data_IF_090240164429
#
_entry.id   IF_090240164429
#
_cell.length_a   1.000
_cell.length_b   1.000
_cell.length_c   1.000
_cell.angle_alpha   90.00
_cell.angle_beta   90.00
_cell.angle_gamma   90.00
#
_symmetry.space_group_name_H-M   'P 1'
#
loop_
_entity.id
_entity.type
_entity.pdbx_description
1 polymer ?
#
# COMPACT_ATOMS: atom_id res chain seq x y z
N UNK A 1 -12.28 -69.36 -30.50
CA UNK A 1 -11.39 -68.64 -29.56
C UNK A 1 -11.85 -67.04 -29.60
N UNK A 2 -12.66 -66.85 -28.92
CA UNK A 2 -12.51 -66.06 -27.28
C UNK A 2 -11.36 -65.38 -27.09
N UNK A 3 -10.82 -64.44 -26.71
CA UNK A 3 -12.03 -63.66 -25.95
C UNK A 3 -11.24 -62.03 -25.88
N UNK A 4 -12.23 -61.34 -25.37
CA UNK A 4 -12.10 -59.39 -25.15
C UNK A 4 -11.08 -59.65 -24.27
N UNK A 5 -10.30 -58.20 -24.41
CA UNK A 5 -9.82 -57.96 -23.11
C UNK A 5 -9.18 -56.53 -23.93
N UNK A 6 -10.34 -55.44 -23.41
CA UNK A 6 -10.17 -54.38 -22.14
C UNK A 6 -9.06 -53.61 -22.60
N UNK A 7 -9.67 -52.24 -22.54
CA UNK A 7 -9.53 -50.84 -21.79
C UNK A 7 -8.10 -49.98 -21.00
N UNK A 8 -7.85 -49.41 -21.67
CA UNK A 8 -7.39 -47.94 -21.19
C UNK A 8 -7.24 -46.66 -21.42
N UNK A 9 -8.03 -46.12 -21.53
CA UNK A 9 -8.06 -44.22 -22.28
C UNK A 9 -7.62 -43.60 -20.82
N UNK A 10 -6.61 -43.30 -21.24
CA UNK A 10 -5.29 -42.34 -20.24
C UNK A 10 -6.50 -40.89 -20.45
N UNK A 11 -6.84 -41.02 -19.75
CA UNK A 11 -7.73 -39.24 -19.38
C UNK A 11 -6.64 -38.68 -18.65
N UNK A 12 -5.42 -37.72 -19.30
CA UNK A 12 -4.76 -36.76 -18.64
C UNK A 12 -5.65 -35.44 -18.07
N UNK A 13 -6.40 -35.69 -17.14
CA UNK A 13 -6.72 -34.72 -16.10
C UNK A 13 -5.49 -34.13 -15.54
N UNK A 14 -5.25 -32.73 -15.75
CA UNK A 14 -4.49 -31.78 -15.80
C UNK A 14 -4.96 -31.17 -14.72
N UNK A 15 -5.36 -31.46 -13.37
CA UNK A 15 -5.84 -30.83 -12.23
C UNK A 15 -5.52 -29.58 -12.10
N UNK A 16 -6.17 -28.72 -11.31
CA UNK A 16 -5.86 -27.38 -10.94
C UNK A 16 -5.19 -27.01 -10.12
N UNK A 17 -4.57 -26.56 -11.11
CA UNK A 17 -3.03 -25.27 -10.42
C UNK A 17 -3.82 -23.65 -9.90
N UNK A 18 -5.13 -23.25 -9.64
CA UNK A 18 -5.35 -22.11 -9.17
C UNK A 18 -4.10 -21.74 -8.60
N UNK A 19 -3.27 -21.10 -9.40
CA UNK A 19 -2.24 -20.09 -8.94
C UNK A 19 -3.23 -19.15 -8.65
N UNK A 20 -3.56 -19.23 -7.36
CA UNK A 20 -3.58 -17.95 -6.85
C UNK A 20 -2.42 -16.94 -7.10
N UNK A 21 -2.40 -16.16 -8.69
CA UNK A 21 -1.91 -14.90 -8.96
C UNK A 21 -2.17 -13.82 -7.82
N UNK A 22 -1.73 -13.71 -6.83
CA UNK A 22 -1.68 -12.43 -6.39
C UNK A 22 -1.44 -11.37 -7.11
N UNK A 23 -3.29 -10.87 -7.40
CA UNK A 23 -2.88 -10.19 -7.97
C UNK A 23 -2.84 -8.82 -7.39
N UNK A 24 -1.88 -7.96 -7.61
CA UNK A 24 -1.08 -6.94 -6.97
C UNK A 24 -2.91 -6.16 -7.43
N UNK A 25 -3.41 -5.65 -6.95
CA UNK A 25 -4.67 -4.69 -7.34
C UNK A 25 -3.98 -3.48 -8.07
N UNK A 26 -4.73 -3.58 -9.50
CA UNK A 26 -4.84 -2.77 -10.22
C UNK A 26 -5.25 -1.73 -9.80
N UNK A 27 -5.25 -1.25 -8.97
CA UNK A 27 -5.40 0.31 -8.93
C UNK A 27 -4.73 1.24 -9.75
N UNK A 28 -5.24 2.55 -9.72
CA UNK A 28 -4.73 3.52 -10.42
C UNK A 28 -2.52 3.13 -9.65
N UNK A 29 -1.66 3.04 -10.28
CA UNK A 29 -0.77 3.22 -9.95
C UNK A 29 -0.39 4.61 -9.24
N UNK A 30 0.42 4.57 -8.48
CA UNK A 30 1.27 6.40 -8.30
C UNK A 30 1.69 5.71 -6.81
N UNK A 31 2.56 7.44 -6.32
CA UNK A 31 3.39 7.33 -5.57
C UNK A 31 2.46 8.07 -4.10
N UNK A 32 1.65 8.27 -4.03
CA UNK A 32 0.62 9.31 -2.77
C UNK A 32 0.05 7.87 -2.00
N UNK A 33 0.35 7.77 -1.01
CA UNK A 33 -0.43 6.62 -0.13
C UNK A 33 -0.90 7.07 0.76
N UNK A 34 -2.74 7.43 0.51
CA UNK A 34 -3.44 8.23 0.84
C UNK A 34 -4.09 7.32 1.67
N UNK A 35 -4.19 7.77 3.54
CA UNK A 35 -5.18 7.26 4.44
C UNK A 35 -6.61 7.87 4.86
N UNK A 36 -7.59 6.92 4.19
CA UNK A 36 -8.63 7.38 4.92
C UNK A 36 -9.29 7.14 6.22
N UNK A 37 -10.58 8.12 6.85
CA UNK A 37 -10.96 7.52 7.76
C UNK A 37 -12.39 6.71 6.97
N UNK A 38 -12.92 6.18 8.20
CA UNK A 38 -14.41 5.02 8.05
C UNK A 38 -15.22 5.80 7.21
N UNK A 39 -15.20 7.14 7.27
CA UNK A 39 -16.09 8.35 5.97
C UNK A 39 -15.74 8.52 4.74
N UNK A 40 -14.52 7.87 4.35
CA UNK A 40 -13.36 8.05 2.86
C UNK A 40 -13.23 9.55 3.59
N UNK A 41 -13.35 9.87 4.30
CA UNK A 41 -12.20 11.17 3.84
C UNK A 41 -10.92 11.06 4.18
N UNK A 42 -9.95 11.45 3.54
CA UNK A 42 -8.79 11.89 3.47
C UNK A 42 -8.16 12.70 4.58
N UNK A 43 -7.26 11.50 5.43
CA UNK A 43 -6.86 12.46 7.02
C UNK A 43 -5.58 12.60 6.64
N UNK A 44 -4.60 11.49 6.03
CA UNK A 44 -2.97 12.22 5.93
C UNK A 44 -3.04 11.73 4.58
N UNK A 45 -1.42 11.63 4.36
CA UNK A 45 -1.04 10.84 2.79
C UNK A 45 0.93 10.78 3.18
N UNK A 46 1.79 10.02 1.87
CA UNK A 46 2.93 9.86 2.37
C UNK A 46 2.93 10.14 0.77
N UNK A 47 4.12 11.07 -0.08
CA UNK A 47 4.53 10.62 -1.11
C UNK A 47 6.18 10.07 -1.12
N UNK A 48 5.91 8.41 -1.50
CA UNK A 48 6.78 7.64 -1.55
C UNK A 48 7.51 8.11 -2.93
N UNK A 49 8.89 7.42 -2.77
CA UNK A 49 9.76 7.86 -4.06
C UNK A 49 9.39 6.87 -5.58
N UNK A 50 8.67 5.78 -5.71
CA UNK A 50 8.04 5.09 -6.50
C UNK A 50 6.97 4.37 -6.49
N UNK A 51 6.17 4.15 -7.20
CA UNK A 51 5.04 3.03 -7.33
C UNK A 51 4.95 1.78 -6.70
N UNK A 52 6.40 1.24 -6.92
CA UNK A 52 6.86 0.15 -6.34
C UNK A 52 6.68 -0.22 -5.00
N UNK A 53 7.49 0.83 -3.96
CA UNK A 53 7.31 1.37 -2.58
C UNK A 53 6.23 1.91 -2.42
N UNK A 54 5.41 2.11 -3.23
CA UNK A 54 3.95 2.49 -2.34
C UNK A 54 3.57 1.30 -1.81
N UNK A 55 3.19 0.39 -3.04
CA UNK A 55 2.36 -0.85 -3.72
C UNK A 55 2.56 -1.54 -2.43
N UNK A 56 4.19 -1.44 -1.79
CA UNK A 56 4.69 -2.98 -0.66
C UNK A 56 4.38 -1.95 0.90
N UNK A 57 3.91 -0.40 1.08
CA UNK A 57 3.57 0.22 2.39
C UNK A 57 1.89 -0.37 2.30
N UNK A 58 1.72 -0.24 1.07
CA UNK A 58 -0.31 -0.20 0.90
C UNK A 58 -0.35 -1.70 1.29
N UNK A 59 0.33 -2.80 0.94
CA UNK A 59 -0.33 -4.23 1.41
C UNK A 59 0.27 -3.97 2.35
N UNK A 60 1.11 -3.10 3.58
CA UNK A 60 1.41 -3.52 4.89
C UNK A 60 0.38 -2.77 5.68
N UNK A 61 -0.62 -1.41 5.01
CA UNK A 61 -1.71 -0.65 5.27
C UNK A 61 -2.71 -0.97 5.54
N UNK A 62 -3.26 -2.08 5.02
CA UNK A 62 -4.17 -2.98 4.56
C UNK A 62 -5.73 -2.23 3.91
N UNK A 63 -6.97 -2.16 5.02
CA UNK A 63 -7.84 -1.34 3.97
C UNK A 63 -7.75 0.18 4.48
N UNK A 64 -6.76 0.75 5.27
CA UNK A 64 -7.01 1.72 5.86
C UNK A 64 -6.23 3.04 5.19
N UNK A 65 -5.23 2.34 4.08
CA UNK A 65 -4.89 3.25 3.00
C UNK A 65 -4.55 2.41 1.63
N UNK A 66 -4.56 3.67 0.54
CA UNK A 66 -4.61 3.16 -1.20
C UNK A 66 -3.55 4.02 -1.65
N UNK A 67 -2.77 3.60 -2.12
CA UNK A 67 -2.05 4.08 -3.63
C UNK A 67 -2.12 4.74 -4.68
N UNK A 68 -1.91 6.36 -5.24
CA UNK A 68 -3.21 6.74 -5.52
C UNK A 68 -1.88 7.82 -7.15
N UNK A 69 -2.22 7.99 -8.17
CA UNK A 69 -1.39 8.38 -9.16
C UNK A 69 -1.68 10.18 -8.30
N UNK A 70 -2.42 10.70 -8.56
CA UNK A 70 -2.65 12.11 -7.59
C UNK A 70 -2.86 12.09 -6.29
N UNK A 71 -1.98 13.42 -5.73
CA UNK A 71 -2.33 13.83 -4.19
C UNK A 71 -3.81 13.72 -3.77
N UNK A 72 -4.31 13.29 -2.51
CA UNK A 72 -5.46 14.37 -1.87
C UNK A 72 -5.63 15.53 -2.15
N UNK A 73 -6.14 15.71 -1.68
CA UNK A 73 -6.62 17.19 -1.54
C UNK A 73 -6.94 17.91 0.06
N UNK A 74 -6.96 18.99 0.06
CA UNK A 74 -7.37 19.73 1.90
C UNK A 74 -6.40 19.39 2.49
N UNK A 75 -5.39 18.94 2.74
CA UNK A 75 -4.16 18.66 3.55
C UNK A 75 -3.49 20.10 3.79
N UNK A 76 -3.78 20.49 5.22
CA UNK A 76 -3.67 22.12 5.39
C UNK A 76 -1.67 21.82 6.46
N UNK A 77 -1.41 20.79 6.80
CA UNK A 77 0.22 20.58 7.11
C UNK A 77 0.70 19.80 6.79
N UNK A 78 2.16 20.13 6.85
CA UNK A 78 3.46 19.09 6.40
C UNK A 78 4.39 18.46 7.30
N UNK A 79 5.05 17.60 7.15
CA UNK A 79 5.99 17.03 7.61
C UNK A 79 6.95 16.14 6.40
N UNK A 80 8.38 16.33 7.08
CA UNK A 80 9.50 15.21 6.49
C UNK A 80 9.74 14.20 7.35
N UNK A 81 9.45 13.06 7.08
CA UNK A 81 9.89 11.59 7.93
C UNK A 81 10.91 10.83 7.32
N UNK A 82 12.29 10.01 7.60
CA UNK A 82 13.19 9.36 7.04
C UNK A 82 12.68 7.46 7.90
N UNK A 83 13.10 7.20 6.62
CA UNK A 83 12.38 5.59 7.05
C UNK A 83 13.42 4.74 6.51
N UNK A 84 14.16 4.36 8.03
CA UNK A 84 15.28 3.87 8.14
C UNK A 84 15.60 2.25 8.59
N UNK A 85 15.97 0.99 7.91
CA UNK A 85 16.24 1.15 6.59
C UNK A 85 15.01 1.63 5.79
N UNK A 86 15.62 2.18 4.17
CA UNK A 86 16.73 1.94 3.60
C UNK A 86 17.26 3.81 4.09
N UNK A 87 16.80 4.76 4.72
CA UNK A 87 17.36 6.14 4.98
C UNK A 87 16.90 6.75 3.75
N UNK A 88 15.43 6.69 3.46
CA UNK A 88 14.22 7.36 2.51
C UNK A 88 13.82 8.28 3.08
N UNK A 89 13.74 9.59 2.60
CA UNK A 89 12.89 10.65 2.73
C UNK A 89 11.59 10.33 2.42
N UNK A 90 10.33 10.99 3.17
CA UNK A 90 9.25 11.13 2.43
C UNK A 90 8.38 12.36 3.10
N UNK A 91 7.56 12.73 2.34
CA UNK A 91 6.78 14.32 2.60
C UNK A 91 5.39 13.47 3.06
N UNK A 92 5.12 13.95 3.99
CA UNK A 92 3.88 13.65 5.17
C UNK A 92 2.95 14.54 4.89
N UNK A 93 1.80 14.57 4.66
CA UNK A 93 1.12 15.76 4.35
C UNK A 93 -0.54 15.31 5.41
N UNK A 94 -1.13 16.52 5.93
CA UNK A 94 -1.99 16.15 7.30
C UNK A 94 -3.26 16.77 6.53
N UNK A 95 -4.12 16.44 7.19
CA UNK A 95 -5.49 17.51 7.23
C UNK A 95 -5.18 18.24 7.60
N UNK A 96 -5.04 18.23 9.29
CA UNK A 96 -4.38 19.94 9.86
C UNK A 96 -3.16 20.02 11.09
N UNK A 97 -2.50 20.40 11.78
CA UNK A 97 -1.26 20.63 12.15
C UNK A 97 -1.55 19.88 13.39
N UNK A 98 -3.07 19.50 14.10
CA UNK A 98 -3.41 18.56 15.16
C UNK A 98 -2.86 17.12 15.16
N UNK A 99 -3.64 16.90 13.88
CA UNK A 99 -3.19 15.33 13.27
C UNK A 99 -1.80 14.90 12.49
N UNK A 100 -1.72 16.09 12.47
CA UNK A 100 -0.07 15.70 12.22
C UNK A 100 0.82 15.93 13.52
N UNK A 101 0.68 16.28 14.39
CA UNK A 101 1.44 16.36 15.61
C UNK A 101 1.11 14.89 16.53
N UNK A 102 -0.81 14.43 16.28
CA UNK A 102 -0.78 13.24 17.15
C UNK A 102 -0.30 11.99 16.02
N UNK A 103 -0.29 12.32 14.81
CA UNK A 103 0.11 11.16 13.83
C UNK A 103 1.93 10.89 14.02
N UNK A 104 2.90 12.28 14.32
CA UNK A 104 3.92 11.80 14.69
C UNK A 104 4.54 12.04 16.38
N UNK A 105 3.34 12.16 17.42
CA UNK A 105 3.77 11.69 18.78
C UNK A 105 4.34 10.83 19.07
N UNK A 106 4.59 9.58 17.89
CA UNK A 106 4.95 8.20 18.63
C UNK A 106 5.05 7.41 17.08
N UNK A 107 6.00 7.48 16.74
CA UNK A 107 6.62 7.12 15.53
C UNK A 107 6.87 5.43 15.38
N UNK A 108 6.64 4.67 14.45
CA UNK A 108 7.18 3.32 14.29
C UNK A 108 8.71 3.45 14.54
N UNK A 109 9.02 2.20 14.78
CA UNK A 109 10.38 2.14 15.08
C UNK A 109 11.05 2.14 13.44
N UNK A 110 12.24 2.68 13.31
CA UNK A 110 13.28 3.10 12.14
C UNK A 110 12.19 4.28 11.19
N UNK A 111 11.08 5.07 12.08
CA UNK A 111 10.94 6.33 11.62
C UNK A 111 11.21 7.33 12.23
N UNK A 112 11.42 8.04 11.81
CA UNK A 112 12.10 9.65 12.51
C UNK A 112 11.49 10.97 11.95
N UNK A 113 10.73 11.44 12.37
CA UNK A 113 10.45 13.12 12.25
C UNK A 113 11.95 13.92 12.03
N UNK A 114 12.30 14.49 10.70
CA UNK A 114 12.93 15.48 10.27
C UNK A 114 13.12 17.11 10.15
N UNK A 115 11.78 17.02 9.45
CA UNK A 115 11.34 18.65 9.51
C UNK A 115 10.02 18.08 10.59
N UNK A 116 9.74 18.52 11.40
CA UNK A 116 8.69 19.28 12.14
C UNK A 116 7.30 19.39 11.42
N UNK A 117 6.06 19.21 11.56
CA UNK A 117 4.80 19.95 11.62
C UNK A 117 4.87 20.90 11.21
N UNK A 118 4.54 21.67 10.27
CA UNK A 118 4.32 22.79 9.61
C UNK A 118 3.32 23.10 8.81
N UNK A 119 2.60 24.56 8.94
CA UNK A 119 1.41 24.63 8.13
C UNK A 119 1.84 24.73 6.63
N UNK A 120 1.06 24.27 5.64
CA UNK A 120 1.17 23.83 4.20
C UNK A 120 0.91 24.82 3.56
#
# INVERSE_FOLDING_TARGET
MIARLSMLAMVAVVAAGCATQNKVPEGPGGRHLVYRDSSGTAIRQFVYPDDAFCRRVEALAGRAARCQAEPATGMQAKATLRYNPPGVLVEGHYMNMDRCRTDNSSMSAGVQLVNPCTPQ
#
